data_IF_626728302037
#
_entry.id   IF_626728302037
#
_cell.length_a   1.000
_cell.length_b   1.000
_cell.length_c   1.000
_cell.angle_alpha   90.00
_cell.angle_beta   90.00
_cell.angle_gamma   90.00
#
_symmetry.space_group_name_H-M   'P 1'
#
loop_
_entity.id
_entity.type
_entity.pdbx_description
1 polymer ?
#
# COMPACT_ATOMS: atom_id res chain seq x y z
N UNK A 1 -3.34 3.70 -10.34
CA UNK A 1 -2.89 3.35 -9.57
C UNK A 1 -2.37 2.23 -10.32
N UNK A 2 -0.83 1.61 -10.41
CA UNK A 2 -0.69 0.70 -11.57
C UNK A 2 -1.40 -0.94 -10.77
N UNK A 3 -0.93 -1.77 -11.92
CA UNK A 3 -1.85 -3.10 -11.47
C UNK A 3 -0.91 -3.59 -9.98
N UNK A 4 -1.56 -4.73 -9.02
CA UNK A 4 -1.48 -4.79 -8.00
C UNK A 4 -0.95 -6.67 -8.12
N UNK A 5 0.67 -6.57 -7.50
CA UNK A 5 0.82 -7.57 -7.34
C UNK A 5 0.80 -8.31 -5.94
N UNK A 6 0.93 -9.89 -5.98
CA UNK A 6 0.66 -10.34 -4.31
C UNK A 6 2.37 -9.94 -3.48
N UNK A 7 3.43 -9.29 -3.77
CA UNK A 7 4.21 -8.90 -3.16
C UNK A 7 4.19 -7.40 -2.51
N UNK A 8 3.46 -6.88 -3.37
CA UNK A 8 2.48 -5.64 -3.33
C UNK A 8 1.38 -5.92 -1.59
N UNK A 9 0.46 -6.63 -1.87
CA UNK A 9 -0.20 -7.12 -0.64
C UNK A 9 1.01 -7.20 0.30
N UNK A 10 1.79 -8.12 -0.02
CA UNK A 10 2.64 -8.64 1.80
C UNK A 10 3.00 -7.28 2.00
N UNK A 11 3.81 -6.35 1.20
CA UNK A 11 4.49 -4.99 1.18
C UNK A 11 3.52 -4.31 2.30
N UNK A 12 2.43 -4.10 2.05
CA UNK A 12 1.22 -3.22 2.27
C UNK A 12 0.77 -3.82 3.56
N UNK A 13 0.34 -4.64 3.69
CA UNK A 13 -0.18 -5.65 4.55
C UNK A 13 1.03 -5.14 5.74
N UNK A 14 2.08 -5.56 5.81
CA UNK A 14 3.30 -5.42 6.78
C UNK A 14 3.43 -3.88 7.29
N UNK A 15 3.25 -2.88 6.39
CA UNK A 15 3.10 -1.75 6.83
C UNK A 15 1.50 -1.47 7.48
N UNK A 16 0.48 -1.63 7.56
CA UNK A 16 -0.44 -1.48 7.77
C UNK A 16 -0.45 -2.35 9.26
N UNK A 17 0.35 -3.80 9.47
CA UNK A 17 0.45 -4.36 10.66
C UNK A 17 1.14 -3.27 11.52
N UNK A 18 2.57 -2.29 10.57
CA UNK A 18 3.09 -1.72 11.35
C UNK A 18 2.31 -0.32 12.41
N UNK A 19 1.97 0.32 11.49
CA UNK A 19 1.30 1.32 11.68
C UNK A 19 -0.55 1.53 11.70
N UNK A 20 -1.54 0.27 12.03
CA UNK A 20 -2.94 0.26 12.17
C UNK A 20 -3.66 0.45 10.74
N UNK A 21 -4.88 -0.12 10.96
CA UNK A 21 -5.71 -0.30 9.81
C UNK A 21 -5.96 1.10 9.12
N UNK A 22 -5.73 2.34 9.82
CA UNK A 22 -6.27 3.56 9.00
C UNK A 22 -5.32 4.18 7.86
N UNK A 23 -4.31 3.54 8.11
CA UNK A 23 -2.71 3.34 6.98
C UNK A 23 -3.26 3.24 5.27
N UNK A 24 -4.05 1.88 5.69
CA UNK A 24 -4.66 1.32 4.08
C UNK A 24 -4.68 2.21 3.44
N UNK A 25 -6.15 2.86 4.11
CA UNK A 25 -6.58 3.82 3.14
C UNK A 25 -5.72 4.92 2.61
N UNK A 26 -4.78 5.42 3.30
CA UNK A 26 -3.95 6.54 3.09
C UNK A 26 -2.48 5.89 2.08
N UNK A 27 -2.34 4.22 2.46
CA UNK A 27 -1.49 4.08 1.09
C UNK A 27 -2.30 3.57 -0.24
N UNK A 28 -3.34 3.12 -0.09
CA UNK A 28 -4.72 3.14 -1.85
C UNK A 28 -4.47 4.19 -2.35
N UNK A 29 -4.84 5.77 -1.45
CA UNK A 29 -5.03 6.62 -1.92
C UNK A 29 -3.98 7.27 -2.47
N UNK A 30 -2.44 7.03 -1.61
CA UNK A 30 -1.23 7.70 -1.99
C UNK A 30 -1.22 6.99 -3.59
N UNK A 31 -1.26 5.97 -3.91
CA UNK A 31 -0.61 5.19 -4.65
C UNK A 31 -1.52 5.64 -5.95
N UNK A 32 -2.57 5.75 -5.87
CA UNK A 32 -4.25 6.31 -6.67
C UNK A 32 -3.61 7.66 -7.67
N UNK A 33 -2.93 8.20 -6.49
CA UNK A 33 -2.50 9.68 -6.74
C UNK A 33 -1.24 9.70 -7.44
N UNK A 34 -0.13 8.84 -6.92
CA UNK A 34 1.23 8.94 -7.35
C UNK A 34 1.15 8.13 -9.06
N UNK A 35 -0.22 7.37 -9.28
CA UNK A 35 -0.01 6.98 -10.83
C UNK A 35 -0.67 7.84 -11.59
N UNK A 36 -1.60 8.78 -10.85
CA UNK A 36 -2.27 10.09 -11.94
C UNK A 36 -1.16 11.14 -11.65
N UNK A 37 0.02 11.62 -10.75
CA UNK A 37 1.57 12.33 -10.87
C UNK A 37 1.76 12.28 -11.91
N UNK A 38 2.58 10.39 -11.85
CA UNK A 38 3.31 9.83 -12.67
C UNK A 38 2.76 10.04 -14.26
N UNK A 39 1.71 10.00 -14.45
CA UNK A 39 1.18 10.07 -15.94
C UNK A 39 0.69 11.38 -16.37
N UNK A 40 0.33 12.64 -15.15
CA UNK A 40 0.36 13.92 -15.84
C UNK A 40 2.29 13.95 -16.23
N UNK A 41 2.98 14.39 -15.28
CA UNK A 41 4.04 14.82 -14.88
C UNK A 41 5.75 13.97 -15.40
N UNK A 42 4.92 12.75 -16.03
CA UNK A 42 5.84 11.87 -16.42
C UNK A 42 7.17 11.63 -15.00
N UNK A 43 7.02 12.05 -14.02
CA UNK A 43 8.18 11.67 -13.20
C UNK A 43 7.22 10.83 -11.91
N UNK A 44 8.37 10.49 -11.35
CA UNK A 44 7.57 9.71 -9.97
C UNK A 44 7.23 10.79 -8.51
N UNK A 45 6.03 10.60 -8.26
CA UNK A 45 5.52 11.47 -7.01
C UNK A 45 6.93 11.38 -6.01
N UNK A 46 7.13 12.24 -5.36
CA UNK A 46 8.00 12.51 -3.89
C UNK A 46 7.92 11.91 -2.97
N UNK A 47 6.64 12.05 -2.50
CA UNK A 47 5.87 11.36 -1.06
C UNK A 47 5.46 9.72 -1.73
N UNK A 48 4.71 9.88 -2.31
CA UNK A 48 3.84 8.55 -2.90
C UNK A 48 4.45 7.25 -3.75
N UNK A 49 5.53 7.44 -4.16
CA UNK A 49 6.51 6.74 -5.25
C UNK A 49 6.10 6.97 -6.20
N UNK A 50 6.47 5.81 -7.11
CA UNK A 50 5.68 5.51 -8.71
C UNK A 50 4.54 4.69 -9.27
N UNK A 51 3.45 4.89 -8.17
CA UNK A 51 1.80 4.88 -8.34
C UNK A 51 1.86 3.06 -8.46
N UNK A 52 2.54 2.20 -7.55
CA UNK A 52 2.34 0.92 -7.12
C UNK A 52 2.57 0.85 -5.74
N UNK A 53 1.94 -0.08 -4.87
CA UNK A 53 1.01 -0.16 -3.85
C UNK A 53 2.54 -0.06 -3.01
N UNK A 54 3.33 -0.97 -3.54
CA UNK A 54 4.65 -0.90 -2.62
C UNK A 54 5.47 -0.04 -2.80
N UNK A 55 5.39 0.89 -3.76
CA UNK A 55 6.16 2.67 -4.20
C UNK A 55 5.55 3.17 -2.79
N UNK A 56 4.17 3.31 -2.42
CA UNK A 56 3.54 4.04 -1.63
C UNK A 56 3.80 3.94 -0.23
N UNK A 57 4.06 2.83 0.57
CA UNK A 57 4.68 2.19 1.47
C UNK A 57 6.26 2.50 1.94
N UNK A 58 6.99 2.67 0.66
CA UNK A 58 8.42 3.06 0.87
C UNK A 58 9.04 4.12 1.88
N UNK A 59 7.53 5.07 1.89
CA UNK A 59 8.34 6.06 2.77
C UNK A 59 7.97 5.73 4.31
N UNK A 60 7.19 4.58 5.06
CA UNK A 60 7.27 4.62 6.30
C UNK A 60 7.74 3.32 6.47
N UNK A 61 7.83 2.46 5.69
CA UNK A 61 8.60 0.89 5.51
C UNK A 61 7.26 -0.20 6.05
N UNK A 62 7.61 -1.62 6.09
CA UNK A 62 6.62 -2.10 6.21
C UNK A 62 7.57 -3.28 8.16
N UNK A 63 6.53 -3.53 8.77
CA UNK A 63 7.03 -4.67 9.56
C UNK A 63 8.08 -5.65 9.19
N UNK A 64 8.38 -6.49 10.04
CA UNK A 64 8.99 -7.40 9.71
C UNK A 64 8.55 -8.50 8.93
N UNK A 65 8.80 -9.62 8.29
CA UNK A 65 8.02 -10.58 7.30
C UNK A 65 7.89 -11.53 8.73
N UNK A 66 6.12 -11.69 8.68
CA UNK A 66 5.49 -12.87 10.17
C UNK A 66 5.65 -13.95 9.30
N UNK A 67 6.10 -15.20 10.13
CA UNK A 67 6.50 -16.32 10.19
C UNK A 67 5.52 -16.98 10.00
N UNK A 68 4.35 -16.31 9.98
CA UNK A 68 3.09 -17.37 9.20
C UNK A 68 1.91 -15.83 8.93
N UNK A 69 1.09 -16.32 7.96
CA UNK A 69 0.00 -15.67 7.86
C UNK A 69 -1.22 -15.59 8.89
N UNK A 70 -0.35 -15.48 10.05
CA UNK A 70 -1.34 -15.05 11.33
C UNK A 70 -2.20 -14.00 11.66
N UNK A 71 -3.44 -14.11 13.01
CA UNK A 71 -4.81 -13.43 12.90
C UNK A 71 -4.30 -11.81 12.82
N UNK A 72 -3.15 -11.02 12.83
CA UNK A 72 -2.83 -9.69 12.91
C UNK A 72 -2.16 -9.41 11.61
N UNK A 73 -1.79 -10.24 10.87
CA UNK A 73 -1.32 -10.24 9.32
C UNK A 73 -3.18 -10.30 8.54
N UNK A 74 -3.60 -11.15 8.72
CA UNK A 74 -4.65 -11.44 8.27
C UNK A 74 -5.81 -9.88 8.17
N UNK A 75 -5.91 -9.29 9.44
CA UNK A 75 -6.41 -8.48 9.69
C UNK A 75 -6.08 -7.09 8.87
N UNK A 76 -4.83 -6.94 8.95
CA UNK A 76 -3.93 -5.91 8.21
C UNK A 76 -3.78 -5.84 6.31
N UNK A 77 -4.03 -7.33 6.57
CA UNK A 77 -4.31 -7.47 4.49
C UNK A 77 -5.94 -7.48 4.57
N UNK A 78 -6.58 -7.97 5.05
CA UNK A 78 -7.93 -7.52 5.24
C UNK A 78 -8.90 -6.12 5.19
N UNK A 79 -7.66 -5.31 5.87
CA UNK A 79 -7.95 -3.75 5.75
C UNK A 79 -7.07 -3.46 4.16
N UNK A 80 -6.23 -3.67 3.29
CA UNK A 80 -5.55 -3.13 2.79
C UNK A 80 -6.31 -3.91 1.54
N UNK A 81 -7.25 -5.28 1.34
CA UNK A 81 -8.20 -5.40 0.56
C UNK A 81 -8.98 -4.35 0.48
N UNK A 82 -9.52 -4.20 1.65
CA UNK A 82 -11.03 -3.37 1.68
C UNK A 82 -10.75 -2.13 0.95
N UNK A 83 -9.50 -1.28 1.65
CA UNK A 83 -9.44 -0.44 0.89
C UNK A 83 -8.94 0.08 -1.15
N UNK A 84 -8.54 -1.09 -0.97
CA UNK A 84 -8.58 -1.70 -2.69
C UNK A 84 -9.79 -1.77 -2.97
N UNK A 85 -11.01 -2.32 -2.52
CA UNK A 85 -12.24 -2.24 -3.28
C UNK A 85 -13.09 -0.98 -2.87
N UNK A 86 -12.66 -0.35 -1.95
CA UNK A 86 -13.22 1.33 -2.34
C UNK A 86 -13.43 1.79 -3.41
N UNK A 87 -14.16 2.47 -3.99
CA UNK A 87 -14.26 3.00 -5.00
C UNK A 87 -13.53 4.76 -4.74
N UNK A 88 -12.96 5.15 -5.29
CA UNK A 88 -12.42 6.67 -5.31
C UNK A 88 -12.82 7.31 -6.27
#
# INVERSE_FOLDING_TARGET
>A
MRPVHVTDLDIAARTVLAYGPVTAVRIVAGARLADRYRKRMRRRHRLWGDGTLAGACAAIGPAAPPGACDAAYRTALAAVLAALAAPL
#
